data_IF_165990082937
#
_entry.id   IF_165990082937
#
_cell.length_a   1.000
_cell.length_b   1.000
_cell.length_c   1.000
_cell.angle_alpha   90.00
_cell.angle_beta   90.00
_cell.angle_gamma   90.00
#
_symmetry.space_group_name_H-M   'P 1'
#
loop_
_entity.id
_entity.type
_entity.pdbx_description
1 polymer ?
#
# COMPACT_ATOMS: atom_id res chain seq x y z
N UNK A 1 -36.49 -26.08 40.04
CA UNK A 1 -35.57 -25.83 39.84
C UNK A 1 -36.35 -26.26 37.99
N UNK A 2 -36.20 -24.47 37.40
CA UNK A 2 -36.56 -24.46 36.19
C UNK A 2 -36.46 -24.51 34.83
N UNK A 3 -37.21 -25.26 33.88
CA UNK A 3 -36.30 -25.41 32.71
C UNK A 3 -36.22 -24.09 31.93
N UNK A 4 -35.01 -23.55 31.07
CA UNK A 4 -34.94 -22.37 30.58
C UNK A 4 -35.51 -22.49 29.13
N UNK A 5 -35.79 -21.09 29.05
CA UNK A 5 -36.11 -20.84 27.63
C UNK A 5 -34.66 -20.30 26.93
N UNK A 6 -34.11 -20.69 25.96
CA UNK A 6 -32.48 -20.21 25.25
C UNK A 6 -33.52 -19.75 23.40
N UNK A 7 -33.34 -18.30 23.30
CA UNK A 7 -33.76 -17.71 22.44
C UNK A 7 -33.02 -16.52 22.26
N UNK A 8 -32.91 -15.88 20.75
CA UNK A 8 -31.84 -14.60 20.55
C UNK A 8 -32.68 -13.64 20.03
N UNK A 9 -32.90 -12.41 20.32
CA UNK A 9 -33.52 -11.28 18.74
C UNK A 9 -32.46 -10.19 19.03
N UNK A 10 -32.28 -9.99 17.34
CA UNK A 10 -31.13 -9.23 17.21
C UNK A 10 -32.50 -7.88 16.58
N UNK A 11 -32.40 -6.64 17.91
CA UNK A 11 -32.84 -5.59 17.76
C UNK A 11 -32.28 -4.75 16.51
N UNK A 12 -30.67 -4.53 16.06
CA UNK A 12 -30.35 -3.82 15.16
C UNK A 12 -30.71 -4.31 14.07
N UNK A 13 -30.81 -5.61 13.52
CA UNK A 13 -30.73 -5.61 12.25
C UNK A 13 -29.57 -6.14 11.48
N UNK A 14 -28.58 -5.83 12.15
CA UNK A 14 -26.97 -6.19 11.84
C UNK A 14 -26.43 -7.34 12.67
N UNK A 15 -26.35 -7.80 12.79
CA UNK A 15 -26.51 -9.01 13.50
C UNK A 15 -26.33 -10.28 12.83
N UNK A 16 -24.56 -10.83 12.87
CA UNK A 16 -24.58 -12.08 11.79
C UNK A 16 -25.07 -13.31 12.65
N UNK A 17 -24.12 -13.12 13.57
CA UNK A 17 -24.31 -14.22 14.99
C UNK A 17 -24.63 -13.68 16.48
N UNK A 18 -24.54 -14.54 17.24
CA UNK A 18 -25.17 -14.37 18.72
C UNK A 18 -24.36 -15.43 19.14
N UNK A 19 -23.94 -15.80 19.97
CA UNK A 19 -23.25 -16.80 20.98
C UNK A 19 -24.35 -16.99 22.09
N UNK A 20 -24.59 -18.12 22.87
CA UNK A 20 -25.19 -18.15 24.33
C UNK A 20 -25.01 -19.36 24.90
N UNK A 21 -24.36 -19.48 26.20
CA UNK A 21 -23.62 -17.92 26.76
C UNK A 21 -22.97 -17.15 26.03
N UNK A 22 -22.87 -15.94 26.76
CA UNK A 22 -21.53 -15.00 25.99
C UNK A 22 -20.03 -15.27 26.38
N UNK A 23 -20.08 -15.93 27.31
CA UNK A 23 -18.82 -16.00 28.26
C UNK A 23 -18.26 -17.27 27.89
N UNK A 24 -18.47 -18.35 26.86
CA UNK A 24 -18.33 -19.68 26.34
C UNK A 24 -19.46 -20.30 26.87
N UNK A 25 -19.14 -22.10 27.44
CA UNK A 25 -19.70 -22.81 27.48
C UNK A 25 -20.91 -23.16 28.37
N UNK A 26 -22.42 -23.11 28.32
CA UNK A 26 -23.55 -23.22 29.35
C UNK A 26 -23.73 -24.79 29.60
N UNK A 27 -24.10 -24.15 30.96
CA UNK A 27 -25.07 -25.86 31.23
C UNK A 27 -26.53 -25.81 30.53
N UNK A 28 -26.84 -26.57 29.57
CA UNK A 28 -28.23 -26.61 29.21
C UNK A 28 -28.94 -27.84 29.40
N UNK A 29 -30.31 -28.27 29.45
CA UNK A 29 -30.86 -29.38 30.47
C UNK A 29 -31.82 -29.62 29.59
N UNK A 30 -31.80 -31.01 29.41
CA UNK A 30 -32.93 -31.79 28.72
C UNK A 30 -33.98 -31.60 28.72
N UNK A 31 -35.15 -31.26 28.43
CA UNK A 31 -36.24 -30.59 28.34
C UNK A 31 -36.58 -28.90 28.27
N UNK A 32 -35.01 -28.47 28.26
CA UNK A 32 -35.37 -27.09 27.94
C UNK A 32 -35.79 -26.20 26.80
N UNK A 33 -36.44 -25.12 26.26
CA UNK A 33 -36.97 -25.10 25.14
C UNK A 33 -35.75 -23.96 24.02
N UNK A 34 -35.47 -24.08 23.15
CA UNK A 34 -34.87 -24.04 22.00
C UNK A 34 -36.20 -23.05 20.96
N UNK A 35 -35.92 -21.61 21.19
CA UNK A 35 -36.77 -20.62 19.66
C UNK A 35 -35.93 -20.18 19.32
N UNK A 36 -36.24 -20.61 17.49
CA UNK A 36 -35.23 -20.39 16.55
C UNK A 36 -36.60 -19.28 15.73
N UNK A 37 -36.17 -18.32 16.03
CA UNK A 37 -37.19 -17.03 14.28
C UNK A 37 -36.96 -17.73 13.16
N UNK A 38 -37.98 -17.00 12.23
CA UNK A 38 -37.88 -17.69 10.75
C UNK A 38 -36.73 -17.37 10.37
N UNK A 39 -36.16 -16.28 10.25
CA UNK A 39 -35.16 -15.89 9.66
C UNK A 39 -33.70 -16.40 10.54
N UNK A 40 -33.39 -17.35 11.43
CA UNK A 40 -32.82 -17.58 11.75
C UNK A 40 -32.32 -19.15 12.49
N UNK A 41 -31.26 -19.44 11.80
CA UNK A 41 -31.06 -21.34 12.69
C UNK A 41 -29.79 -20.93 13.88
N UNK A 42 -30.17 -21.82 14.83
CA UNK A 42 -29.55 -22.06 16.00
C UNK A 42 -28.79 -23.43 15.69
N UNK A 43 -27.34 -23.30 15.98
CA UNK A 43 -26.23 -24.49 15.94
C UNK A 43 -25.56 -24.49 17.29
N UNK A 44 -25.64 -26.08 17.91
CA UNK A 44 -24.54 -26.41 19.24
C UNK A 44 -23.78 -26.36 18.72
N UNK A 45 -22.82 -26.07 19.41
CA UNK A 45 -21.11 -25.57 19.34
C UNK A 45 -20.76 -26.36 20.88
N UNK A 46 -19.73 -27.52 20.55
CA UNK A 46 -19.16 -27.96 21.61
C UNK A 46 -18.05 -28.28 21.36
N UNK A 47 -16.19 -27.98 22.07
CA UNK A 47 -15.20 -29.07 21.78
C UNK A 47 -14.34 -28.01 20.41
N UNK A 48 -14.92 -26.87 19.91
CA UNK A 48 -14.40 -26.46 18.54
C UNK A 48 -15.08 -27.44 17.13
N UNK A 49 -16.62 -27.85 17.68
CA UNK A 49 -17.60 -28.55 16.19
C UNK A 49 -18.72 -28.28 16.56
N UNK A 50 -19.69 -27.82 15.41
CA UNK A 50 -20.85 -27.68 15.15
C UNK A 50 -21.58 -29.09 14.83
N UNK A 51 -22.43 -29.36 16.11
CA UNK A 51 -22.88 -30.71 15.66
C UNK A 51 -24.44 -30.78 15.30
N UNK A 52 -24.94 -30.00 15.74
CA UNK A 52 -26.48 -30.04 15.60
C UNK A 52 -27.06 -28.54 15.09
N UNK A 53 -27.65 -28.88 14.14
CA UNK A 53 -28.76 -26.99 13.82
C UNK A 53 -30.11 -27.72 13.61
N UNK A 54 -30.44 -26.43 13.94
CA UNK A 54 -32.60 -26.29 14.60
C UNK A 54 -32.71 -25.27 13.18
N UNK A 55 -33.45 -25.15 12.67
CA UNK A 55 -34.40 -24.41 11.94
C UNK A 55 -35.16 -23.99 12.25
N UNK A 56 -36.19 -22.85 11.84
CA UNK A 56 -36.96 -22.03 12.70
C UNK A 56 -38.07 -23.14 13.35
N UNK A 57 -38.77 -22.40 14.40
CA UNK A 57 -39.74 -22.79 15.34
C UNK A 57 -39.25 -23.06 16.51
N UNK A 58 -40.06 -24.08 17.28
CA UNK A 58 -40.04 -24.18 18.95
C UNK A 58 -39.29 -25.55 18.89
N UNK A 59 -38.18 -25.84 19.27
CA UNK A 59 -37.76 -27.00 19.82
C UNK A 59 -37.66 -27.30 21.43
N UNK A 60 -38.19 -28.49 21.56
CA UNK A 60 -37.74 -29.46 22.62
C UNK A 60 -36.53 -29.70 22.74
N UNK A 61 -35.17 -29.70 23.70
CA UNK A 61 -33.99 -29.81 23.71
C UNK A 61 -34.12 -31.45 24.15
N UNK A 62 -34.61 -32.50 23.44
CA UNK A 62 -34.73 -34.02 24.11
C UNK A 62 -33.32 -34.69 23.00
N UNK A 63 -33.32 -35.77 23.96
CA UNK A 63 -31.97 -36.82 23.42
C UNK A 63 -32.50 -37.57 21.64
N UNK A 64 -33.35 -37.33 21.37
CA UNK A 64 -33.87 -37.25 19.68
C UNK A 64 -33.47 -36.12 18.96
N UNK A 65 -33.69 -35.34 19.48
CA UNK A 65 -33.05 -33.90 18.43
C UNK A 65 -31.92 -33.67 18.68
N UNK A 66 -30.71 -34.47 19.61
CA UNK A 66 -29.84 -33.95 19.32
C UNK A 66 -28.46 -35.64 19.77
N UNK A 67 -29.01 -36.21 17.97
CA UNK A 67 -28.09 -37.36 18.23
C UNK A 67 -26.56 -37.28 18.56
N UNK A 68 -25.48 -35.96 18.40
CA UNK A 68 -24.36 -35.89 18.36
C UNK A 68 -23.89 -35.81 19.17
N UNK A 69 -24.76 -34.91 20.34
CA UNK A 69 -25.05 -34.56 21.78
C UNK A 69 -24.78 -35.61 22.64
N UNK A 70 -26.02 -36.66 22.69
CA UNK A 70 -26.26 -37.79 23.23
C UNK A 70 -25.05 -38.63 23.39
N UNK A 71 -24.47 -38.93 22.08
CA UNK A 71 -23.57 -39.74 21.99
C UNK A 71 -22.39 -39.48 23.19
N UNK A 72 -22.20 -38.42 23.56
CA UNK A 72 -21.29 -37.96 24.05
C UNK A 72 -21.61 -37.57 25.63
N UNK A 73 -22.82 -37.61 25.79
CA UNK A 73 -23.47 -37.17 27.45
C UNK A 73 -23.45 -38.75 28.26
N UNK A 74 -23.83 -39.85 27.02
CA UNK A 74 -23.71 -40.87 28.06
C UNK A 74 -24.94 -41.34 28.70
N UNK A 75 -24.94 -42.76 29.09
CA UNK A 75 -26.01 -43.73 29.79
C UNK A 75 -25.85 -43.41 30.98
N UNK A 76 -25.09 -43.05 31.59
CA UNK A 76 -25.26 -42.73 33.93
C UNK A 76 -25.79 -42.13 34.05
N UNK A 77 -26.80 -41.07 33.58
CA UNK A 77 -27.49 -40.05 34.00
C UNK A 77 -28.75 -39.56 33.51
N UNK A 78 -29.35 -41.09 33.30
CA UNK A 78 -30.84 -41.48 33.47
C UNK A 78 -31.67 -40.39 32.55
N UNK A 79 -31.21 -39.45 31.35
CA UNK A 79 -31.94 -38.64 30.44
C UNK A 79 -32.37 -37.69 31.46
N UNK A 80 -32.10 -36.82 32.09
CA UNK A 80 -32.02 -35.32 32.59
C UNK A 80 -30.69 -34.81 33.12
N UNK A 81 -29.76 -35.20 32.44
CA UNK A 81 -28.27 -34.82 32.71
C UNK A 81 -28.54 -33.23 32.17
N UNK A 82 -27.79 -31.90 32.44
CA UNK A 82 -27.29 -31.09 32.36
C UNK A 82 -25.99 -30.84 31.01
N UNK A 83 -25.89 -30.70 30.19
CA UNK A 83 -24.25 -30.96 29.08
C UNK A 83 -24.14 -29.26 28.85
N UNK A 84 -22.60 -29.36 28.35
CA UNK A 84 -21.85 -28.14 28.14
C UNK A 84 -21.78 -28.25 27.00
N UNK A 85 -22.22 -26.83 26.18
CA UNK A 85 -22.34 -26.27 25.09
C UNK A 85 -22.72 -24.92 25.15
N UNK A 86 -22.19 -24.52 23.76
CA UNK A 86 -22.79 -23.21 23.33
C UNK A 86 -23.60 -23.45 21.85
N UNK A 87 -24.98 -22.16 22.19
CA UNK A 87 -25.77 -21.95 21.13
C UNK A 87 -25.02 -20.93 20.30
N UNK A 88 -24.97 -20.76 18.92
CA UNK A 88 -24.49 -19.97 18.07
C UNK A 88 -25.78 -19.98 17.42
N UNK A 89 -26.73 -18.87 17.71
CA UNK A 89 -27.76 -18.25 16.58
C UNK A 89 -26.60 -17.65 15.46
N UNK A 90 -27.13 -17.80 14.33
CA UNK A 90 -27.07 -17.48 12.62
C UNK A 90 -28.11 -16.99 12.04
N UNK A 91 -28.07 -15.59 11.52
CA UNK A 91 -29.25 -14.89 11.17
C UNK A 91 -28.98 -15.43 9.58
N UNK A 92 -29.97 -15.84 8.81
CA UNK A 92 -30.28 -16.49 7.41
C UNK A 92 -30.88 -15.56 6.66
N UNK A 93 -31.04 -14.01 7.54
CA UNK A 93 -31.39 -13.23 6.12
C UNK A 93 -30.40 -12.90 5.39
N UNK A 94 -30.47 -11.92 4.55
CA UNK A 94 -29.33 -11.50 2.95
C UNK A 94 -29.32 -9.91 4.17
N UNK A 95 -27.84 -9.70 3.77
CA UNK A 95 -26.96 -8.63 4.23
C UNK A 95 -26.63 -7.68 2.92
N UNK A 96 -27.04 -6.74 2.42
CA UNK A 96 -27.40 -6.40 1.66
C UNK A 96 -26.69 -5.06 1.11
N UNK A 97 -26.11 -4.57 2.32
CA UNK A 97 -24.93 -3.40 2.95
C UNK A 97 -23.55 -3.85 3.68
N UNK A 98 -23.21 -4.57 2.90
CA UNK A 98 -21.80 -5.48 3.82
C UNK A 98 -20.65 -4.29 2.86
N UNK A 99 -19.86 -3.68 3.86
CA UNK A 99 -18.62 -2.70 3.27
C UNK A 99 -17.55 -3.29 3.21
N UNK A 100 -16.44 -3.18 2.25
CA UNK A 100 -14.98 -3.62 2.16
C UNK A 100 -14.47 -2.77 1.63
N UNK A 101 -12.81 -2.29 1.63
CA UNK A 101 -12.01 -1.45 1.00
C UNK A 101 -10.80 -1.67 1.77
N UNK A 102 -9.74 -1.55 0.60
CA UNK A 102 -8.27 -1.90 0.93
C UNK A 102 -7.27 -0.39 2.05
N UNK A 103 -8.14 -0.67 3.63
CA UNK A 103 -7.00 -0.48 4.94
C UNK A 103 -5.69 0.31 4.69
N UNK A 104 -5.01 -0.24 3.70
CA UNK A 104 -4.04 0.46 3.35
C UNK A 104 -4.06 0.59 1.37
N UNK A 105 -2.64 1.30 1.21
CA UNK A 105 -2.53 1.70 -0.31
C UNK A 105 -1.75 0.36 -0.56
N UNK A 106 -2.45 0.14 -1.69
CA UNK A 106 -2.20 -1.00 -2.95
C UNK A 106 -1.30 -0.63 -3.29
N UNK A 107 0.37 -1.03 -3.69
CA UNK A 107 1.07 -0.73 -4.43
C UNK A 107 1.22 -1.23 -5.82
N UNK A 108 0.97 -0.64 -6.71
CA UNK A 108 0.86 -1.21 -8.26
C UNK A 108 1.77 -0.61 -9.32
N UNK A 109 2.48 -1.73 -10.51
CA UNK A 109 3.29 -1.35 -11.18
C UNK A 109 2.11 -0.37 -12.24
N UNK A 110 2.91 0.38 -12.86
CA UNK A 110 1.99 1.07 -13.91
C UNK A 110 2.66 1.69 -14.80
N UNK A 111 2.61 1.21 -16.20
CA UNK A 111 3.56 1.30 -17.46
C UNK A 111 3.29 2.83 -17.95
N UNK A 112 2.61 3.75 -17.46
CA UNK A 112 2.29 5.10 -17.71
C UNK A 112 2.95 5.75 -16.31
N UNK A 113 2.58 5.64 -15.32
CA UNK A 113 2.68 6.49 -14.55
C UNK A 113 4.16 5.73 -13.51
N UNK A 114 4.84 4.86 -13.60
CA UNK A 114 5.44 4.31 -12.74
C UNK A 114 5.25 2.90 -11.79
N UNK A 115 5.65 3.37 -10.56
CA UNK A 115 4.86 2.90 -9.18
C UNK A 115 3.91 3.94 -8.24
N UNK A 116 2.53 3.23 -8.21
CA UNK A 116 1.68 3.93 -8.23
C UNK A 116 0.81 3.69 -7.00
N UNK A 117 0.13 3.89 -6.22
CA UNK A 117 -1.17 3.80 -4.98
C UNK A 117 -1.98 3.62 -5.29
N UNK A 118 -3.08 2.75 -4.70
CA UNK A 118 -4.80 2.75 -5.28
C UNK A 118 -5.40 2.37 -3.78
N UNK A 119 -6.36 2.68 -3.46
CA UNK A 119 -7.44 2.30 -2.42
C UNK A 119 -8.84 2.33 -3.11
N UNK A 120 -9.01 1.23 -2.97
CA UNK A 120 -10.38 0.36 -3.41
C UNK A 120 -11.45 0.21 -2.40
N UNK A 121 -12.94 0.87 -2.82
CA UNK A 121 -13.70 0.62 -1.87
C UNK A 121 -14.73 0.02 -2.63
N UNK A 122 -15.75 -0.40 -1.82
CA UNK A 122 -17.28 -0.82 -2.40
C UNK A 122 -18.09 -1.68 -1.22
N UNK A 123 -19.37 -2.21 -1.60
CA UNK A 123 -19.82 -3.25 -1.07
C UNK A 123 -20.22 -4.52 -1.67
N UNK A 124 -20.69 -5.36 -0.56
CA UNK A 124 -20.72 -6.70 -1.41
C UNK A 124 -22.12 -7.25 -0.68
N UNK A 125 -23.11 -8.01 -0.84
CA UNK A 125 -24.24 -8.57 -0.64
C UNK A 125 -23.89 -10.09 -0.36
N UNK A 126 -24.46 -10.83 0.90
CA UNK A 126 -24.13 -12.36 1.20
C UNK A 126 -24.96 -12.53 2.00
N UNK A 127 -25.71 -13.61 2.08
CA UNK A 127 -26.19 -14.42 3.49
C UNK A 127 -25.69 -15.61 3.80
N UNK A 128 -25.77 -16.11 5.06
CA UNK A 128 -25.48 -17.58 5.33
C UNK A 128 -26.28 -18.71 4.55
N UNK A 129 -25.76 -19.61 3.76
CA UNK A 129 -26.37 -20.58 3.23
C UNK A 129 -26.29 -22.10 3.84
N UNK A 130 -25.07 -22.01 4.80
CA UNK A 130 -24.80 -23.38 5.25
C UNK A 130 -24.52 -22.75 6.50
N UNK A 131 -25.20 -23.17 8.31
CA UNK A 131 -25.41 -22.39 8.74
C UNK A 131 -24.06 -23.35 9.41
N UNK A 132 -23.83 -24.76 9.39
CA UNK A 132 -23.30 -25.28 10.20
C UNK A 132 -21.75 -25.52 10.19
N UNK A 133 -21.62 -25.21 8.69
CA UNK A 133 -20.50 -25.16 7.94
C UNK A 133 -19.80 -23.16 8.42
N UNK A 134 -20.37 -22.63 8.25
CA UNK A 134 -20.11 -21.44 8.43
C UNK A 134 -19.74 -21.24 10.22
N UNK A 135 -20.59 -21.60 11.29
CA UNK A 135 -19.76 -21.92 12.63
C UNK A 135 -18.42 -22.88 12.90
N UNK A 136 -18.85 -23.88 12.14
CA UNK A 136 -17.46 -24.40 12.54
C UNK A 136 -16.28 -23.80 11.83
N UNK A 137 -16.07 -23.05 10.94
CA UNK A 137 -15.34 -22.14 10.08
C UNK A 137 -14.71 -20.81 10.47
N UNK A 138 -16.10 -20.19 10.89
CA UNK A 138 -15.93 -19.05 11.07
C UNK A 138 -15.74 -19.16 13.33
N UNK A 139 -16.42 -19.58 13.69
CA UNK A 139 -16.40 -19.67 15.50
C UNK A 139 -15.73 -20.27 15.54
N UNK A 140 -15.31 -21.35 15.19
CA UNK A 140 -14.52 -23.00 16.19
C UNK A 140 -12.98 -22.43 15.03
N UNK A 141 -13.34 -22.56 14.35
CA UNK A 141 -11.83 -22.43 13.33
C UNK A 141 -11.35 -21.35 13.92
N UNK A 142 -11.81 -19.75 13.48
CA UNK A 142 -11.24 -18.77 13.42
C UNK A 142 -11.48 -17.73 14.89
N UNK A 143 -12.43 -18.44 15.49
CA UNK A 143 -12.69 -18.12 16.86
C UNK A 143 -13.49 -16.22 17.28
N UNK A 144 -14.10 -16.27 16.14
CA UNK A 144 -14.77 -14.66 15.75
C UNK A 144 -16.17 -15.25 15.66
N UNK A 145 -16.76 -14.14 17.04
CA UNK A 145 -17.86 -14.41 17.84
C UNK A 145 -18.87 -13.20 17.44
N UNK A 146 -18.33 -12.32 16.85
CA UNK A 146 -18.90 -10.79 16.30
C UNK A 146 -18.94 -10.59 15.29
N UNK A 147 -20.08 -10.08 14.74
CA UNK A 147 -20.56 -9.35 13.24
C UNK A 147 -19.46 -8.40 13.17
N UNK A 148 -18.55 -7.73 13.80
CA UNK A 148 -17.65 -7.06 13.71
C UNK A 148 -16.25 -7.90 12.99
N UNK A 149 -16.21 -9.07 13.97
CA UNK A 149 -14.64 -9.60 13.62
C UNK A 149 -14.39 -10.59 12.62
N UNK A 150 -16.19 -10.80 12.06
CA UNK A 150 -16.26 -11.73 10.76
C UNK A 150 -16.21 -10.74 9.56
N UNK A 151 -16.84 -9.33 9.66
CA UNK A 151 -16.79 -8.20 8.73
C UNK A 151 -15.28 -8.11 8.12
N UNK A 152 -14.76 -8.48 9.34
CA UNK A 152 -13.00 -7.62 8.99
C UNK A 152 -12.40 -8.75 8.42
N UNK A 153 -12.81 -9.69 8.77
CA UNK A 153 -11.88 -11.48 8.03
C UNK A 153 -12.51 -11.42 6.33
N UNK A 154 -13.80 -11.37 6.26
CA UNK A 154 -14.26 -11.32 4.98
C UNK A 154 -13.38 -10.07 4.20
N UNK A 155 -13.94 -9.01 4.79
CA UNK A 155 -12.71 -7.59 3.68
C UNK A 155 -11.31 -8.05 3.86
N UNK A 156 -10.81 -8.60 4.83
CA UNK A 156 -8.78 -8.94 4.31
C UNK A 156 -9.33 -10.44 3.43
N UNK A 157 -10.14 -11.12 3.31
CA UNK A 157 -10.30 -11.91 1.96
C UNK A 157 -10.38 -11.55 0.72
N UNK A 158 -11.65 -10.62 0.73
CA UNK A 158 -11.87 -9.62 -0.55
C UNK A 158 -10.41 -8.64 -0.83
N UNK A 159 -9.78 -8.06 -0.14
CA UNK A 159 -8.74 -7.52 -0.30
C UNK A 159 -7.64 -8.03 -1.16
N UNK A 160 -7.25 -9.00 -0.54
CA UNK A 160 -6.51 -10.05 -1.02
C UNK A 160 -6.73 -10.59 -2.65
N UNK A 161 -7.65 -10.85 -2.75
CA UNK A 161 -8.15 -11.47 -4.11
C UNK A 161 -8.31 -9.90 -5.16
N UNK A 162 -8.27 -9.10 -4.40
CA UNK A 162 -8.82 -7.85 -5.12
C UNK A 162 -7.18 -7.54 -5.27
N UNK A 163 -6.67 -7.84 -4.78
CA UNK A 163 -4.90 -6.75 -4.78
C UNK A 163 -4.21 -7.96 -6.39
N UNK A 164 -4.57 -9.38 -5.83
CA UNK A 164 -4.05 -10.38 -7.18
C UNK A 164 -5.00 -10.01 -8.78
N UNK A 165 -6.12 -9.38 -8.12
CA UNK A 165 -6.68 -9.62 -9.67
C UNK A 165 -6.71 -7.94 -10.14
N UNK A 166 -6.35 -6.89 -9.71
CA UNK A 166 -5.59 -5.81 -10.35
C UNK A 166 -4.70 -6.07 -10.90
N UNK A 167 -3.40 -6.69 -10.04
CA UNK A 167 -2.21 -6.77 -10.40
C UNK A 167 -1.80 -7.79 -11.65
N UNK A 168 -2.98 -8.65 -12.25
CA UNK A 168 -2.78 -9.40 -13.33
C UNK A 168 -3.63 -8.54 -14.56
N UNK A 169 -4.44 -8.01 -14.33
CA UNK A 169 -5.17 -7.50 -15.65
C UNK A 169 -5.47 -6.11 -16.00
N UNK A 170 -4.66 -5.60 -15.02
CA UNK A 170 -4.09 -4.15 -15.67
C UNK A 170 -2.90 -3.70 -15.54
N UNK A 171 -2.39 -3.09 -16.68
CA UNK A 171 -0.95 -2.32 -16.69
C UNK A 171 -0.99 -1.42 -16.38
N UNK A 172 -2.41 -0.42 -16.49
CA UNK A 172 -2.28 1.28 -16.31
C UNK A 172 -3.52 1.39 -15.29
N UNK A 173 -3.58 2.72 -14.67
CA UNK A 173 -4.86 2.75 -13.52
C UNK A 173 -5.89 3.16 -14.44
N UNK A 174 -4.95 4.15 -15.74
CA UNK A 174 -6.43 4.60 -16.86
C UNK A 174 -7.34 3.49 -17.45
N UNK A 175 -6.49 2.16 -17.37
CA UNK A 175 -7.94 1.42 -18.30
C UNK A 175 -8.65 0.60 -17.03
N UNK A 176 -7.99 0.36 -15.46
CA UNK A 176 -9.18 0.23 -14.74
C UNK A 176 -10.50 0.96 -14.63
N UNK A 177 -10.48 2.40 -15.20
CA UNK A 177 -11.94 2.73 -14.75
C UNK A 177 -12.71 2.29 -16.45
N UNK A 178 -12.24 1.59 -17.16
CA UNK A 178 -12.76 1.34 -18.60
C UNK A 178 -12.88 -0.46 -18.09
N UNK A 179 -12.34 -1.08 -17.16
CA UNK A 179 -12.64 -2.66 -16.83
C UNK A 179 -13.00 -2.73 -15.62
N UNK A 180 -13.95 -1.73 -14.97
CA UNK A 180 -14.50 -1.77 -14.00
C UNK A 180 -15.56 -3.29 -13.70
N UNK A 181 -16.39 -3.06 -15.06
CA UNK A 181 -17.53 -4.32 -14.80
C UNK A 181 -16.76 -5.52 -15.26
N UNK A 182 -15.94 -5.99 -15.82
CA UNK A 182 -14.60 -6.94 -15.71
C UNK A 182 -14.32 -7.34 -14.39
N UNK A 183 -13.52 -6.23 -13.91
CA UNK A 183 -13.20 -6.70 -12.52
C UNK A 183 -14.35 -7.24 -11.58
N UNK A 184 -15.25 -6.49 -11.81
CA UNK A 184 -16.55 -6.91 -10.70
C UNK A 184 -17.26 -7.89 -11.27
N UNK A 185 -16.79 -8.65 -12.19
CA UNK A 185 -17.57 -9.87 -12.49
C UNK A 185 -16.43 -11.10 -12.32
N UNK A 186 -15.41 -11.08 -12.47
CA UNK A 186 -13.83 -11.64 -12.41
C UNK A 186 -13.88 -12.01 -10.30
N UNK A 187 -14.27 -10.69 -9.78
CA UNK A 187 -14.05 -10.57 -7.82
C UNK A 187 -15.23 -11.35 -7.97
N UNK A 188 -16.49 -11.75 -8.78
CA UNK A 188 -17.22 -12.72 -8.09
C UNK A 188 -17.30 -13.63 -8.41
N UNK A 189 -16.73 -13.83 -9.40
CA UNK A 189 -16.35 -15.38 -9.61
C UNK A 189 -15.21 -15.79 -8.62
N UNK A 190 -14.00 -15.41 -8.45
CA UNK A 190 -13.35 -16.05 -7.77
C UNK A 190 -13.83 -16.02 -5.88
N UNK A 191 -14.58 -15.25 -5.84
CA UNK A 191 -14.63 -14.73 -4.53
C UNK A 191 -16.20 -15.46 -4.23
N UNK A 192 -17.10 -16.06 -5.03
CA UNK A 192 -17.68 -17.35 -4.70
C UNK A 192 -17.27 -18.49 -4.22
N UNK A 193 -16.28 -18.65 -4.61
CA UNK A 193 -15.60 -20.33 -4.09
C UNK A 193 -15.31 -19.99 -2.83
N UNK A 194 -14.80 -18.58 -2.40
CA UNK A 194 -14.14 -18.39 -1.12
C UNK A 194 -15.02 -18.37 -0.09
N UNK A 195 -16.21 -17.65 -0.31
CA UNK A 195 -17.73 -17.66 0.56
C UNK A 195 -18.59 -18.89 0.93
N UNK A 196 -17.97 -19.50 -0.09
CA UNK A 196 -18.89 -20.69 -0.12
C UNK A 196 -18.10 -22.08 0.98
N UNK A 197 -16.69 -22.09 0.78
CA UNK A 197 -16.23 -22.97 1.51
C UNK A 197 -15.88 -22.21 2.99
N UNK A 198 -17.30 -21.44 3.07
CA UNK A 198 -17.10 -21.24 5.20
C UNK A 198 -18.34 -20.55 4.79
N UNK A 199 -19.21 -21.59 4.31
CA UNK A 199 -20.61 -21.76 4.38
C UNK A 199 -21.59 -20.09 4.65
N UNK A 200 -20.94 -19.50 3.72
CA UNK A 200 -21.77 -18.05 2.85
C UNK A 200 -22.35 -18.43 1.20
N UNK A 201 -22.97 -17.48 0.82
CA UNK A 201 -23.46 -17.44 -0.36
C UNK A 201 -23.16 -15.94 -0.86
N UNK A 202 -22.58 -15.80 -1.69
CA UNK A 202 -22.06 -14.39 -2.08
C UNK A 202 -23.54 -13.72 -2.90
N UNK A 203 -24.33 -13.09 -2.90
CA UNK A 203 -25.69 -12.24 -3.71
C UNK A 203 -25.01 -11.60 -4.38
N UNK A 204 -23.92 -10.79 -4.40
CA UNK A 204 -23.32 -9.42 -5.09
C UNK A 204 -21.81 -9.18 -4.36
N UNK A 205 -21.18 -8.14 -5.30
CA UNK A 205 -20.14 -7.52 -5.21
C UNK A 205 -20.19 -6.29 -6.17
N UNK A 206 -19.85 -5.28 -5.79
CA UNK A 206 -19.83 -3.97 -6.49
C UNK A 206 -17.99 -3.25 -5.97
N UNK A 207 -17.41 -2.82 -6.87
CA UNK A 207 -16.69 -2.27 -6.75
C UNK A 207 -17.28 -0.84 -7.05
N UNK A 208 -17.14 0.33 -6.29
CA UNK A 208 -17.60 1.66 -5.83
C UNK A 208 -16.67 2.75 -6.90
N UNK A 209 -15.27 2.49 -6.50
CA UNK A 209 -14.04 3.49 -6.55
C UNK A 209 -12.86 2.66 -6.28
N UNK A 210 -12.41 2.90 -7.09
CA UNK A 210 -10.84 3.11 -6.77
C UNK A 210 -9.97 4.76 -7.25
N UNK A 211 -9.64 4.97 -6.21
CA UNK A 211 -9.01 6.47 -6.29
C UNK A 211 -6.91 6.06 -5.58
N UNK A 212 -6.75 6.97 -6.45
CA UNK A 212 -4.66 6.95 -6.50
C UNK A 212 -5.13 7.82 -4.85
N UNK A 213 -3.41 7.52 -4.10
CA UNK A 213 -3.39 7.95 -3.59
C UNK A 213 -2.79 9.54 -3.53
N UNK A 214 -3.42 10.40 -2.81
CA UNK A 214 -2.57 11.90 -2.71
C UNK A 214 -0.96 12.27 -3.22
N UNK A 215 -0.45 11.45 -3.22
CA UNK A 215 1.27 11.28 -3.37
C UNK A 215 1.20 11.20 -5.15
N UNK A 216 0.12 9.71 -5.50
CA UNK A 216 0.00 9.28 -6.81
C UNK A 216 -0.41 10.46 -7.48
N UNK A 217 -1.41 11.28 -6.92
CA UNK A 217 -2.78 11.85 -7.77
C UNK A 217 -1.69 13.25 -8.39
N UNK A 218 -0.76 13.55 -7.39
CA UNK A 218 0.43 14.47 -7.57
C UNK A 218 1.58 14.46 -9.04
N UNK A 219 1.62 13.27 -9.36
CA UNK A 219 2.57 12.58 -9.89
C UNK A 219 1.80 12.62 -11.16
N UNK A 220 0.98 12.12 -11.06
CA UNK A 220 0.19 11.46 -12.34
C UNK A 220 -0.34 13.53 -12.79
N UNK A 221 -0.63 14.21 -12.14
CA UNK A 221 -1.10 15.88 -12.56
C UNK A 221 0.11 16.11 -13.15
N UNK A 222 1.04 16.22 -12.81
CA UNK A 222 2.74 16.98 -12.98
C UNK A 222 2.85 15.86 -14.10
N UNK A 223 2.79 14.96 -14.73
CA UNK A 223 2.93 14.12 -15.55
C UNK A 223 1.75 14.72 -16.49
N UNK A 224 0.67 14.95 -16.36
CA UNK A 224 -0.44 15.29 -17.84
C UNK A 224 -0.05 16.53 -17.89
N UNK A 225 0.57 17.61 -16.82
CA UNK A 225 0.90 18.79 -17.05
C UNK A 225 2.08 18.84 -17.75
N UNK A 226 3.56 18.17 -18.10
CA UNK A 226 4.53 17.96 -18.41
C UNK A 226 3.92 17.68 -19.94
N UNK A 227 3.00 16.46 -20.23
CA UNK A 227 2.27 16.27 -21.65
C UNK A 227 1.24 16.65 -22.10
N UNK A 228 0.79 17.34 -21.40
CA UNK A 228 -0.41 18.86 -22.33
C UNK A 228 0.67 20.01 -22.63
N UNK A 229 2.16 20.55 -22.05
CA UNK A 229 2.78 21.71 -22.01
C UNK A 229 3.51 21.04 -23.28
N UNK A 230 3.85 19.80 -23.63
CA UNK A 230 5.26 19.43 -24.27
C UNK A 230 5.98 20.25 -24.87
N UNK A 231 6.61 21.10 -24.26
CA UNK A 231 7.56 22.40 -24.30
C UNK A 231 7.84 22.51 -22.92
N UNK A 232 9.33 21.88 -22.17
CA UNK A 232 9.96 21.98 -21.03
C UNK A 232 10.16 23.34 -20.48
N UNK A 233 10.44 24.44 -21.88
CA UNK A 233 10.77 25.55 -21.42
C UNK A 233 9.18 26.16 -21.02
N UNK A 234 8.00 25.84 -21.31
CA UNK A 234 6.38 26.42 -21.04
C UNK A 234 6.32 25.56 -19.79
N UNK A 235 6.47 24.13 -19.58
CA UNK A 235 6.68 23.80 -18.38
C UNK A 235 7.21 24.73 -16.89
N UNK A 236 8.41 24.64 -17.15
CA UNK A 236 9.30 25.97 -16.82
C UNK A 236 8.22 26.76 -16.27
N UNK A 237 7.84 27.93 -17.20
CA UNK A 237 6.89 29.10 -17.05
C UNK A 237 5.69 28.57 -16.57
N UNK A 238 5.08 27.65 -16.13
CA UNK A 238 3.78 26.78 -16.17
C UNK A 238 4.25 26.79 -14.19
N UNK A 239 5.38 26.12 -14.08
CA UNK A 239 5.68 25.68 -12.35
C UNK A 239 5.87 27.18 -11.60
N UNK A 240 6.10 28.26 -12.72
CA UNK A 240 6.97 29.33 -12.00
C UNK A 240 5.41 30.57 -11.27
N UNK A 241 4.66 30.42 -13.06
CA UNK A 241 3.56 31.04 -12.57
C UNK A 241 2.30 30.22 -11.81
N UNK A 242 2.47 28.96 -10.99
CA UNK A 242 1.48 28.32 -10.54
C UNK A 242 2.26 28.21 -8.93
N UNK A 243 3.51 28.42 -8.86
CA UNK A 243 4.35 28.99 -7.24
C UNK A 243 3.70 30.58 -7.25
N UNK A 244 3.70 31.19 -8.19
CA UNK A 244 3.11 32.67 -7.94
C UNK A 244 1.77 32.33 -7.42
N UNK A 245 0.87 31.96 -8.06
CA UNK A 245 -0.61 31.73 -7.95
C UNK A 245 -0.57 31.68 -6.55
N UNK A 246 -0.32 30.22 -6.41
CA UNK A 246 -0.13 29.72 -4.70
C UNK A 246 0.25 30.36 -3.57
N UNK A 247 1.16 31.31 -4.29
CA UNK A 247 1.94 32.12 -3.13
C UNK A 247 0.90 33.53 -2.67
N UNK A 248 0.05 33.97 -4.09
CA UNK A 248 -1.22 35.14 -4.38
C UNK A 248 -2.47 34.21 -3.31
N UNK A 249 -2.78 32.91 -3.69
CA UNK A 249 -3.80 32.66 -3.19
C UNK A 249 -4.08 32.51 -1.77
N UNK A 250 -2.58 32.02 -1.22
CA UNK A 250 -2.05 32.15 0.46
C UNK A 250 -1.89 33.30 0.94
N UNK A 251 -1.81 34.33 -0.20
CA UNK A 251 -1.84 35.68 0.52
C UNK A 251 -2.87 36.49 0.35
N UNK A 252 -4.08 35.97 0.06
CA UNK A 252 -5.57 36.86 0.18
C UNK A 252 -6.42 36.12 0.88
N UNK A 253 -6.55 36.55 2.59
CA UNK A 253 -7.29 36.76 3.24
C UNK A 253 -6.95 35.99 4.53
N UNK A 254 -7.00 36.61 5.55
CA UNK A 254 -7.68 35.83 7.22
C UNK A 254 -6.58 36.20 7.59
N UNK A 255 -6.91 37.23 9.05
CA UNK A 255 -6.41 37.40 10.21
C UNK A 255 -6.35 35.91 11.46
N UNK A 256 -5.42 36.01 11.96
CA UNK A 256 -5.07 34.68 12.87
C UNK A 256 -5.10 33.06 12.05
N UNK A 257 -4.02 32.67 11.96
CA UNK A 257 -3.52 30.98 12.26
C UNK A 257 -2.32 30.69 12.40
N UNK A 258 -1.25 30.67 12.98
CA UNK A 258 0.35 30.22 12.61
C UNK A 258 0.07 28.99 11.67
N UNK A 259 1.03 28.44 10.73
CA UNK A 259 1.14 27.64 9.98
C UNK A 259 1.53 27.57 8.97
N UNK A 260 1.45 28.79 8.24
CA UNK A 260 2.33 28.97 6.61
C UNK A 260 3.48 29.75 6.78
N UNK A 261 4.45 28.85 6.10
CA UNK A 261 5.45 29.78 5.79
C UNK A 261 5.74 31.02 4.72
N UNK A 262 4.98 31.92 4.83
CA UNK A 262 4.24 33.64 4.39
C UNK A 262 5.28 34.33 5.42
N UNK A 263 5.04 34.20 6.62
CA UNK A 263 5.42 35.43 7.58
C UNK A 263 6.74 35.37 8.08
N UNK A 264 7.82 34.78 7.76
CA UNK A 264 9.16 34.75 7.99
C UNK A 264 9.96 36.31 7.45
N UNK A 265 9.45 37.13 6.17
CA UNK A 265 9.87 38.38 6.01
C UNK A 265 9.24 39.64 6.57
N UNK A 266 7.96 39.49 7.11
CA UNK A 266 7.74 40.60 7.06
C UNK A 266 7.25 40.87 8.90
N UNK A 267 7.48 40.49 9.56
CA UNK A 267 6.95 39.91 11.41
C UNK A 267 8.62 40.36 12.39
N UNK A 268 9.48 40.78 12.07
CA UNK A 268 10.26 41.17 12.66
C UNK A 268 10.77 42.92 13.14
N UNK A 269 10.16 43.43 13.04
CA UNK A 269 9.84 44.98 14.20
C UNK A 269 10.99 44.99 15.12
N UNK A 270 12.61 44.68 14.73
CA UNK A 270 13.77 45.82 15.75
C UNK A 270 14.00 46.60 14.81
N UNK A 271 14.15 48.00 15.28
CA UNK A 271 14.88 48.79 15.05
C UNK A 271 14.41 49.99 14.09
N UNK A 272 13.39 51.13 14.07
CA UNK A 272 13.21 52.23 13.54
C UNK A 272 14.01 53.29 13.38
N UNK A 273 14.95 53.04 12.59
CA UNK A 273 16.52 54.68 12.81
C UNK A 273 17.80 54.17 11.51
N UNK A 274 17.40 52.73 10.73
CA UNK A 274 18.53 52.36 10.65
C UNK A 274 18.12 51.79 8.50
N UNK A 275 16.96 52.28 8.36
CA UNK A 275 16.49 51.63 7.13
C UNK A 275 16.59 52.54 5.60
N UNK A 276 16.65 54.10 6.07
CA UNK A 276 17.09 55.05 5.55
C UNK A 276 18.21 54.82 4.36
N UNK A 277 19.38 54.48 5.21
CA UNK A 277 20.75 53.96 4.66
C UNK A 277 21.07 52.91 3.72
N UNK A 278 20.21 51.35 4.26
CA UNK A 278 20.35 51.01 3.43
C UNK A 278 19.13 50.67 2.00
N UNK A 279 18.79 51.41 2.20
CA UNK A 279 17.43 51.47 0.85
C UNK A 279 18.17 52.51 -0.12
N UNK A 280 18.83 53.11 0.24
CA UNK A 280 19.37 53.86 -0.99
C UNK A 280 20.44 53.49 -1.47
N UNK A 281 21.68 52.77 -0.40
CA UNK A 281 22.74 51.78 -0.90
C UNK A 281 22.24 50.57 -2.28
N UNK A 282 21.21 50.25 -1.79
CA UNK A 282 20.38 49.19 -2.65
C UNK A 282 20.02 49.61 -3.76
N UNK A 283 19.39 50.69 -3.68
CA UNK A 283 18.79 51.72 -5.00
C UNK A 283 20.23 51.98 -5.79
N UNK A 284 20.95 52.05 -5.37
CA UNK A 284 22.60 52.33 -5.83
C UNK A 284 22.93 50.91 -6.75
N UNK A 285 23.53 50.10 -5.36
CA UNK A 285 23.89 49.03 -6.13
C UNK A 285 22.53 48.24 -7.61
N UNK A 286 21.53 48.69 -7.62
CA UNK A 286 20.52 47.83 -8.88
C UNK A 286 20.55 48.97 -10.11
N UNK A 287 21.02 50.20 -9.75
CA UNK A 287 21.53 51.37 -10.73
C UNK A 287 22.52 51.19 -11.49
N UNK A 288 23.56 50.85 -10.95
CA UNK A 288 24.65 50.29 -11.77
C UNK A 288 25.02 48.73 -12.16
N UNK A 289 23.72 48.35 -12.22
CA UNK A 289 23.73 46.60 -12.86
C UNK A 289 22.76 46.73 -14.17
N UNK A 290 22.42 48.19 -14.57
CA UNK A 290 21.62 48.38 -15.78
C UNK A 290 22.69 48.73 -16.94
N UNK A 291 23.77 49.67 -16.58
CA UNK A 291 24.50 50.09 -17.68
C UNK A 291 25.79 50.06 -17.42
N UNK A 292 26.56 48.97 -17.83
CA UNK A 292 28.12 48.67 -18.27
C UNK A 292 28.15 46.83 -18.41
N UNK A 293 28.26 46.64 -19.53
CA UNK A 293 28.32 44.80 -19.90
C UNK A 293 28.21 44.33 -21.12
N UNK A 294 28.73 45.21 -21.94
CA UNK A 294 29.27 44.51 -23.45
C UNK A 294 30.70 44.25 -23.21
N UNK A 295 30.36 42.82 -22.85
CA UNK A 295 31.80 42.03 -23.35
C UNK A 295 31.93 40.80 -22.50
N UNK A 296 31.72 39.33 -22.72
CA UNK A 296 32.62 38.18 -22.10
C UNK A 296 31.95 37.67 -21.14
N UNK A 297 30.48 37.00 -21.39
CA UNK A 297 29.75 35.27 -20.32
C UNK A 297 29.89 34.46 -20.98
N UNK A 298 30.56 33.41 -21.07
CA UNK A 298 30.53 32.38 -21.80
C UNK A 298 29.59 31.24 -20.66
N UNK A 299 28.90 30.24 -21.50
CA UNK A 299 27.71 29.41 -21.04
C UNK A 299 28.29 28.60 -19.75
N UNK A 300 27.41 27.86 -19.45
CA UNK A 300 26.86 26.50 -19.97
C UNK A 300 25.11 26.14 -19.45
N UNK A 301 24.47 25.85 -20.72
CA UNK A 301 24.25 24.37 -21.33
C UNK A 301 23.24 23.83 -20.46
N UNK A 302 22.34 23.40 -20.97
CA UNK A 302 21.71 22.26 -21.35
C UNK A 302 21.92 20.72 -20.53
N UNK A 303 21.14 20.16 -20.62
CA UNK A 303 21.18 18.78 -20.46
C UNK A 303 22.28 17.35 -21.07
N UNK A 304 23.55 17.77 -21.25
CA UNK A 304 24.20 17.03 -21.57
C UNK A 304 24.45 15.70 -20.64
N UNK A 305 24.91 14.99 -21.55
CA UNK A 305 25.55 13.78 -20.49
C UNK A 305 26.64 13.92 -20.11
N UNK A 306 26.87 13.06 -18.71
CA UNK A 306 28.54 13.09 -18.68
C UNK A 306 29.33 13.73 -19.10
N UNK A 307 29.99 15.36 -19.12
CA UNK A 307 30.96 15.28 -19.83
C UNK A 307 32.60 14.39 -19.46
N UNK A 308 32.66 14.26 -18.02
CA UNK A 308 33.88 13.91 -17.35
C UNK A 308 33.55 12.23 -16.81
N UNK A 309 34.58 11.97 -16.91
CA UNK A 309 34.73 10.33 -15.83
C UNK A 309 33.92 10.46 -14.72
N UNK A 310 34.79 11.72 -13.83
CA UNK A 310 34.36 12.08 -12.62
C UNK A 310 32.58 12.35 -12.23
N UNK A 311 31.90 12.88 -13.68
CA UNK A 311 30.29 13.41 -13.72
C UNK A 311 29.97 11.89 -13.83
N UNK A 312 30.61 10.58 -14.36
CA UNK A 312 29.91 9.54 -14.53
C UNK A 312 29.60 8.42 -13.69
N UNK A 313 31.04 8.77 -13.02
CA UNK A 313 30.42 8.10 -11.15
C UNK A 313 30.00 8.91 -10.03
N UNK A 314 29.83 10.20 -10.39
CA UNK A 314 28.80 11.01 -9.36
C UNK A 314 27.10 10.15 -8.68
N UNK A 315 27.05 9.57 -10.34
CA UNK A 315 24.99 8.75 -9.35
C UNK A 315 25.53 7.59 -8.61
N UNK A 316 27.34 6.57 -8.82
CA UNK A 316 27.38 5.47 -8.28
C UNK A 316 27.89 5.46 -6.87
N UNK A 317 28.10 6.92 -6.46
CA UNK A 317 29.27 7.23 -5.14
C UNK A 317 27.87 7.69 -4.44
N UNK A 318 26.54 8.15 -4.70
CA UNK A 318 25.53 8.31 -4.43
C UNK A 318 24.54 7.20 -4.22
N UNK A 319 24.75 6.45 -4.64
CA UNK A 319 24.09 5.22 -4.51
C UNK A 319 24.27 4.28 -3.47
N UNK A 320 26.31 4.63 -3.19
CA UNK A 320 26.84 3.90 -2.19
C UNK A 320 26.54 4.50 -1.03
N UNK A 321 26.60 5.85 -0.81
CA UNK A 321 26.13 6.56 0.16
C UNK A 321 24.87 6.53 0.89
N UNK A 322 24.02 6.24 0.40
CA UNK A 322 22.42 5.66 0.35
C UNK A 322 22.24 4.56 0.98
N UNK A 323 23.48 3.29 0.52
CA UNK A 323 22.95 2.19 1.48
C UNK A 323 23.58 1.80 2.76
N UNK A 324 22.20 2.14 3.45
CA UNK A 324 22.33 2.61 5.08
C UNK A 324 22.40 1.34 6.00
N UNK A 325 22.29 0.17 5.01
CA UNK A 325 22.31 -1.13 5.31
C UNK A 325 23.63 -1.89 5.63
N UNK A 326 24.84 -0.89 5.19
CA UNK A 326 26.11 -1.59 4.69
C UNK A 326 26.56 -0.59 5.90
N UNK A 327 27.84 -1.58 6.70
CA UNK A 327 28.54 -0.34 7.50
C UNK A 327 29.24 0.95 6.82
N UNK A 328 29.23 2.06 7.88
CA UNK A 328 30.31 2.98 7.45
C UNK A 328 31.67 2.43 6.57
N UNK A 329 32.22 1.70 7.76
CA UNK A 329 32.96 1.17 6.99
C UNK A 329 33.55 0.34 6.02
N UNK A 330 32.66 -0.46 5.41
CA UNK A 330 32.96 -0.67 4.65
C UNK A 330 31.97 -0.15 3.44
N UNK A 331 31.24 0.84 3.48
CA UNK A 331 30.66 2.26 2.52
C UNK A 331 31.99 2.44 2.01
N UNK A 332 33.01 3.23 3.15
CA UNK A 332 33.99 4.31 2.97
C UNK A 332 34.97 2.82 1.96
N UNK A 333 35.30 1.24 2.22
CA UNK A 333 35.82 1.04 1.67
C UNK A 333 35.67 0.68 0.13
N UNK A 334 34.35 0.89 -0.39
CA UNK A 334 33.39 0.54 -1.53
C UNK A 334 33.91 2.08 -2.60
N UNK A 335 33.60 3.40 -1.56
CA UNK A 335 33.96 4.39 -2.02
C UNK A 335 35.45 4.71 -2.43
N UNK A 336 36.49 4.27 -1.80
CA UNK A 336 38.20 4.07 -1.75
C UNK A 336 37.98 3.53 -3.04
N UNK A 337 37.67 2.39 -3.66
CA UNK A 337 37.89 1.86 -4.46
C UNK A 337 37.40 2.36 -5.75
N UNK A 338 36.25 2.28 -5.59
CA UNK A 338 35.73 3.26 -7.24
C UNK A 338 36.22 4.53 -7.14
N UNK A 339 36.68 5.62 -6.30
CA UNK A 339 37.64 6.66 -6.79
C UNK A 339 38.94 6.33 -7.27
N UNK A 340 39.57 5.12 -6.80
CA UNK A 340 40.95 4.78 -7.50
C UNK A 340 40.22 4.29 -8.67
N UNK A 341 39.60 3.78 -9.10
CA UNK A 341 38.64 3.57 -10.45
C UNK A 341 38.25 4.28 -11.37
N UNK A 342 38.60 5.68 -10.96
CA UNK A 342 38.08 6.71 -11.46
C UNK A 342 39.32 7.44 -12.00
N UNK A 343 39.89 7.39 -11.10
CA UNK A 343 41.30 7.64 -11.41
C UNK A 343 42.19 7.58 -11.92
N UNK A 344 42.19 6.10 -11.93
CA UNK A 344 43.02 4.97 -13.12
C UNK A 344 41.79 5.36 -14.47
N UNK A 345 41.02 5.89 -14.80
CA UNK A 345 39.81 5.80 -16.03
C UNK A 345 40.38 8.07 -16.68
N UNK A 346 40.49 8.71 -15.29
CA UNK A 346 40.80 9.73 -15.55
C UNK A 346 42.80 10.52 -15.90
N UNK A 347 43.07 9.34 -15.89
CA UNK A 347 44.90 9.03 -16.32
C UNK A 347 45.18 9.50 -17.56
N UNK A 348 46.08 10.41 -18.11
CA UNK A 348 46.09 10.69 -19.91
C UNK A 348 47.01 8.96 -19.97
N UNK A 349 47.51 8.45 -19.09
CA UNK A 349 48.12 6.78 -19.12
C UNK A 349 47.76 6.08 -18.83
N UNK A 350 46.08 6.04 -19.24
CA UNK A 350 45.49 5.01 -18.27
C UNK A 350 46.04 3.11 -18.33
N UNK A 351 46.07 2.46 -17.77
CA UNK A 351 46.36 1.36 -18.08
C UNK A 351 45.01 0.25 -18.06
N UNK A 352 44.73 -0.77 -19.21
CA UNK A 352 43.53 -1.29 -19.39
C UNK A 352 43.46 -2.13 -18.74
N UNK A 353 44.98 -2.72 -18.43
CA UNK A 353 45.20 -4.45 -17.29
C UNK A 353 44.43 -3.81 -15.80
N UNK A 354 45.06 -2.56 -15.37
CA UNK A 354 44.66 -2.06 -14.15
C UNK A 354 43.61 -1.85 -13.94
N UNK A 355 42.62 -1.07 -15.24
CA UNK A 355 41.43 -0.91 -14.90
C UNK A 355 40.53 -2.65 -14.91
N UNK A 356 40.83 -3.25 -15.61
CA UNK A 356 39.95 -4.49 -15.77
C UNK A 356 40.07 -5.24 -14.46
N UNK A 357 41.35 -4.82 -14.18
CA UNK A 357 41.71 -5.84 -12.32
C UNK A 357 40.71 -5.17 -11.38
N UNK A 358 41.15 -3.80 -11.09
CA UNK A 358 40.02 -3.12 -9.98
C UNK A 358 38.51 -2.95 -10.20
N UNK A 359 38.02 -3.17 -11.66
CA UNK A 359 36.76 -3.50 -11.94
C UNK A 359 36.22 -4.79 -11.34
N UNK A 360 36.93 -5.76 -11.69
CA UNK A 360 36.88 -6.81 -11.45
C UNK A 360 36.53 -7.10 -9.97
N UNK A 361 37.82 -6.89 -9.10
CA UNK A 361 37.64 -7.57 -7.62
C UNK A 361 36.37 -6.25 -6.96
N UNK A 362 35.91 -5.06 -7.82
CA UNK A 362 34.99 -4.36 -7.10
C UNK A 362 33.90 -5.77 -7.67
N UNK A 363 33.52 -5.70 -8.51
CA UNK A 363 32.28 -6.92 -9.29
C UNK A 363 31.97 -8.00 -8.36
N UNK A 364 33.20 -8.66 -7.77
CA UNK A 364 33.40 -10.32 -7.09
C UNK A 364 33.38 -9.91 -5.45
N UNK A 365 33.79 -8.56 -5.20
CA UNK A 365 33.81 -8.29 -3.88
C UNK A 365 32.20 -7.57 -3.61
N UNK A 366 31.65 -6.88 -4.37
CA UNK A 366 30.40 -6.16 -4.27
C UNK A 366 29.26 -6.50 -5.73
N UNK A 367 28.85 -7.67 -6.27
CA UNK A 367 27.98 -8.26 -6.81
C UNK A 367 27.03 -6.98 -7.31
N UNK A 368 26.29 -6.60 -6.39
CA UNK A 368 25.42 -5.68 -6.43
C UNK A 368 25.57 -3.99 -7.19
N UNK A 369 27.21 -4.09 -7.09
CA UNK A 369 27.82 -2.80 -8.02
C UNK A 369 28.20 -3.63 -9.51
N UNK A 370 27.22 -4.83 -10.10
CA UNK A 370 28.16 -4.93 -11.08
C UNK A 370 27.39 -4.39 -12.53
N UNK A 371 25.87 -4.13 -12.08
CA UNK A 371 24.82 -3.55 -12.92
C UNK A 371 24.90 -1.96 -13.28
N UNK A 372 25.15 -1.48 -12.22
CA UNK A 372 25.77 -0.19 -11.92
C UNK A 372 26.85 0.45 -12.50
N UNK A 373 28.05 -0.78 -12.00
CA UNK A 373 29.50 -0.54 -12.82
C UNK A 373 29.33 -0.74 -14.48
N UNK A 374 28.32 -1.29 -14.81
CA UNK A 374 28.04 -1.32 -16.15
C UNK A 374 27.43 -0.18 -17.06
N UNK A 375 26.86 -0.22 -16.00
CA UNK A 375 26.31 1.27 -17.01
C UNK A 375 27.04 2.57 -16.43
N UNK A 376 27.81 2.91 -15.95
CA UNK A 376 28.77 3.82 -15.75
C UNK A 376 29.85 3.60 -17.17
N UNK A 377 30.37 2.61 -17.21
CA UNK A 377 30.96 2.21 -18.22
C UNK A 377 30.72 2.62 -19.77
N UNK A 378 29.33 2.34 -19.76
CA UNK A 378 28.37 2.74 -21.05
C UNK A 378 28.05 4.18 -21.31
N UNK A 379 28.98 5.08 -20.56
CA UNK A 379 28.62 6.33 -20.78
C UNK A 379 29.72 6.92 -21.40
N UNK A 380 29.24 8.06 -22.57
CA UNK A 380 30.61 8.25 -23.26
C UNK A 380 31.96 9.05 -23.00
N UNK A 381 31.82 9.72 -21.80
CA UNK A 381 33.30 9.56 -21.42
C UNK A 381 34.50 8.87 -20.67
N UNK A 382 33.53 7.68 -20.25
CA UNK A 382 34.67 6.65 -20.06
C UNK A 382 34.51 5.63 -21.29
N UNK A 383 33.94 5.27 -22.35
CA UNK A 383 34.02 5.00 -23.38
C UNK A 383 35.32 5.31 -24.16
N UNK A 384 35.27 6.87 -23.54
CA UNK A 384 36.28 7.61 -24.77
C UNK A 384 37.62 6.79 -23.97
N UNK A 385 37.79 6.93 -22.84
CA UNK A 385 38.92 6.57 -22.04
C UNK A 385 39.61 5.15 -21.73
N UNK A 386 38.56 4.02 -21.61
CA UNK A 386 38.99 2.62 -22.46
C UNK A 386 39.13 2.43 -23.76
N UNK A 387 38.67 3.24 -24.51
CA UNK A 387 39.53 3.39 -26.12
C UNK A 387 40.76 4.34 -26.45
N UNK A 388 40.76 4.46 -25.53
CA UNK A 388 42.26 5.35 -25.41
C UNK A 388 43.42 4.81 -24.65
N UNK A 389 42.81 3.62 -23.91
CA UNK A 389 43.52 2.97 -22.69
C UNK A 389 44.06 1.48 -23.89
N UNK A 390 42.86 1.20 -24.82
CA UNK A 390 42.85 0.21 -25.60
C UNK A 390 43.82 0.26 -26.94
N UNK A 391 43.66 1.59 -27.24
CA UNK A 391 44.71 1.91 -28.32
C UNK A 391 45.97 1.77 -28.25
N UNK A 392 46.45 2.56 -27.00
CA UNK A 392 47.67 2.43 -26.52
C UNK A 392 48.38 1.04 -26.33
N UNK A 393 47.68 -0.20 -25.30
CA UNK A 393 47.82 -1.49 -25.30
C UNK A 393 48.38 -2.09 -26.39
N UNK A 394 47.70 -1.61 -27.82
CA UNK A 394 48.06 -1.97 -29.28
C UNK A 394 49.15 -1.45 -29.55
N UNK A 395 49.74 -0.23 -29.24
CA UNK A 395 50.55 0.36 -30.11
C UNK A 395 51.96 0.08 -29.12
N UNK A 396 52.31 -0.45 -27.74
CA UNK A 396 52.98 -0.98 -27.11
C UNK A 396 53.35 -2.26 -27.04
N UNK A 397 52.67 -2.63 -28.09
CA UNK A 397 52.81 -4.61 -28.20
C UNK A 397 53.36 -5.14 -29.70
N UNK A 398 53.39 -3.86 -30.48
CA UNK A 398 54.26 -3.64 -31.75
C UNK A 398 55.56 -3.22 -31.24
#
# INVERSE_FOLDING_TARGET
MALSVIEWFDPTGKDIVQRIPEDGSGEFRLGSQLIVRESQAAVFFRDGKALDVFGPGRHTLTTANLPLLTTLIGLPFGGTSPFRAEVVFVNLKQFTDMKWGTPQPIPMRDSEFGMVQLRAFGRYAMRVADPQLFVNAIVGTQGLYTTRDIEQYLRSVIVSRFTDLIASITNSILSIARQFDEINAAMRAKLRDDFSAVGLDLRGFFLESITPTEETQKAMDERAAMGAIGDMQAYLQFKAARALGDAALGGGGGEGGEGGLGAGLAGAGFGLGAGAGLGAMMAQLLGQSFQGGAQQQQQPAAQQGPQTVEQAFTPLEMLVQQQLAIPQDERNTILQRLAALEVELSKPDANLATIKQLRKEITETYPWLAEPLKTVFAQPPVEKAMAAAAQRFLDESE
#
